data_IF_639248856067
#
_entry.id   IF_639248856067
#
_cell.length_a   1.000
_cell.length_b   1.000
_cell.length_c   1.000
_cell.angle_alpha   90.00
_cell.angle_beta   90.00
_cell.angle_gamma   90.00
#
_symmetry.space_group_name_H-M   'P 1'
#
loop_
_entity.id
_entity.type
_entity.pdbx_description
1 polymer ?
#
# COMPACT_ATOMS: atom_id res chain seq x y z
N UNK A 1 -0.35 -18.63 3.63
CA UNK A 1 -0.55 -18.54 4.65
C UNK A 1 -1.23 -17.16 5.23
N UNK A 2 -2.87 -17.16 5.59
CA UNK A 2 -2.98 -15.69 5.72
C UNK A 2 -2.51 -15.33 7.40
N UNK A 3 -3.47 -13.97 7.56
CA UNK A 3 -2.72 -13.06 8.97
C UNK A 3 -3.75 -14.39 10.12
N UNK A 4 -3.95 -15.47 9.80
CA UNK A 4 -4.96 -15.83 11.08
C UNK A 4 -4.72 -15.93 12.13
N UNK A 5 -3.11 -15.87 12.79
CA UNK A 5 -2.96 -14.77 14.30
C UNK A 5 -3.10 -13.42 14.84
N UNK A 6 -3.27 -12.72 13.79
CA UNK A 6 -3.89 -11.46 14.16
C UNK A 6 -5.21 -11.12 14.94
N UNK A 7 -4.21 -10.98 16.21
CA UNK A 7 -5.49 -9.99 17.67
C UNK A 7 -6.77 -9.33 16.82
N UNK A 8 -7.56 -8.97 17.85
CA UNK A 8 -8.92 -8.19 16.75
C UNK A 8 -8.41 -6.61 16.65
N UNK A 9 -7.54 -6.04 17.78
CA UNK A 9 -7.04 -4.96 18.21
C UNK A 9 -6.59 -4.26 16.59
N UNK A 10 -5.73 -5.50 16.56
CA UNK A 10 -4.58 -5.41 14.81
C UNK A 10 -5.98 -4.90 14.07
N UNK A 11 -7.13 -6.39 13.92
CA UNK A 11 -7.56 -6.31 12.86
C UNK A 11 -8.36 -4.39 12.45
N UNK A 12 -9.61 -4.80 13.76
CA UNK A 12 -9.98 -3.24 14.00
C UNK A 12 -9.15 -2.12 13.55
N UNK A 13 -7.84 -1.78 13.94
CA UNK A 13 -7.20 -0.78 13.40
C UNK A 13 -6.43 -0.70 11.96
N UNK A 14 -6.35 -1.87 11.08
CA UNK A 14 -6.35 -2.11 9.58
C UNK A 14 -7.51 -1.68 9.03
N UNK A 15 -8.58 -1.61 9.49
CA UNK A 15 -10.07 -1.04 9.17
C UNK A 15 -10.55 0.32 9.35
N UNK A 16 -9.97 0.54 10.39
CA UNK A 16 -10.12 2.55 10.25
C UNK A 16 -9.53 3.49 9.73
N UNK A 17 -9.75 4.30 8.84
CA UNK A 17 -9.68 5.57 7.84
C UNK A 17 -8.65 6.09 8.02
N UNK A 18 -7.27 5.25 7.73
CA UNK A 18 -5.60 6.04 8.14
C UNK A 18 -4.73 5.97 6.78
N UNK A 19 -4.27 6.99 6.52
CA UNK A 19 -3.44 6.79 5.69
C UNK A 19 -2.14 5.90 5.99
N UNK A 20 -1.22 5.40 5.17
CA UNK A 20 -0.10 4.55 5.71
C UNK A 20 0.78 5.44 5.09
N UNK A 21 1.91 4.80 5.85
CA UNK A 21 3.48 4.94 4.31
C UNK A 21 3.72 4.01 4.04
N UNK A 22 3.96 3.55 2.46
CA UNK A 22 4.98 3.08 2.14
C UNK A 22 6.63 2.99 1.79
N UNK A 23 7.37 2.50 2.34
CA UNK A 23 8.51 2.15 1.87
C UNK A 23 8.91 1.24 0.92
N UNK A 24 9.63 1.67 -0.05
CA UNK A 24 9.85 1.03 -1.12
C UNK A 24 11.57 1.04 -1.49
N UNK A 25 12.13 0.24 -1.61
CA UNK A 25 14.04 0.50 -1.78
C UNK A 25 14.11 0.84 -3.17
N UNK A 26 14.84 1.63 -3.57
CA UNK A 26 15.95 2.21 -4.75
C UNK A 26 16.75 1.06 -5.26
N UNK A 27 17.04 1.11 -6.40
CA UNK A 27 18.19 0.10 -6.84
C UNK A 27 19.43 0.29 -6.13
N UNK A 28 19.89 1.51 -5.33
CA UNK A 28 20.99 1.45 -4.51
C UNK A 28 20.86 0.89 -3.25
N UNK A 29 19.39 0.58 -2.92
CA UNK A 29 19.31 0.52 -1.57
C UNK A 29 18.84 1.16 -0.51
N UNK A 30 18.62 2.32 -0.99
CA UNK A 30 18.24 3.79 -0.16
C UNK A 30 16.51 3.50 -0.20
N UNK A 31 15.78 3.89 0.81
CA UNK A 31 14.57 3.67 1.20
C UNK A 31 13.62 4.54 0.40
N UNK A 32 12.86 4.92 -0.55
CA UNK A 32 11.93 5.69 -1.01
C UNK A 32 10.48 5.48 -0.43
N UNK A 33 10.33 6.32 0.27
CA UNK A 33 8.70 6.21 1.56
C UNK A 33 7.62 7.40 0.83
N UNK A 34 7.25 6.97 1.51
CA UNK A 34 5.08 8.34 0.48
C UNK A 34 4.40 7.80 0.92
N UNK A 35 3.19 8.63 1.57
CA UNK A 35 1.64 8.46 1.87
C UNK A 35 1.04 7.94 1.20
N UNK A 36 0.52 7.12 0.92
CA UNK A 36 -0.42 6.11 0.55
C UNK A 36 -1.60 5.73 1.43
N UNK A 37 -2.90 5.20 0.62
CA UNK A 37 -3.89 4.47 1.38
C UNK A 37 -4.15 2.60 1.05
N UNK A 38 -4.16 1.94 1.84
CA UNK A 38 -3.97 0.76 2.03
C UNK A 38 -5.15 -0.37 2.04
N UNK A 39 -5.69 -1.28 1.82
CA UNK A 39 -6.51 -2.15 2.11
C UNK A 39 -5.67 -3.48 2.85
N UNK A 40 -6.82 -4.18 3.21
CA UNK A 40 -5.58 -5.35 3.96
C UNK A 40 -6.97 -6.35 3.94
N UNK A 41 -6.43 -7.83 3.46
CA UNK A 41 -7.30 -8.46 2.95
C UNK A 41 -6.51 -9.98 4.49
N UNK A 42 -7.02 -10.14 5.41
CA UNK A 42 -5.80 -10.96 6.45
C UNK A 42 -6.11 -12.51 6.36
N UNK A 43 -7.48 -12.72 5.56
CA UNK A 43 -7.79 -14.15 5.36
C UNK A 43 -6.74 -14.03 4.36
N UNK A 44 -6.42 -13.37 3.10
CA UNK A 44 -5.32 -13.66 2.50
C UNK A 44 -4.06 -13.32 2.42
N UNK A 45 -3.69 -12.45 3.37
CA UNK A 45 -2.99 -12.20 3.60
C UNK A 45 -1.97 -11.06 2.67
N UNK A 46 -2.88 -10.17 2.46
CA UNK A 46 -2.47 -8.94 1.25
C UNK A 46 -2.74 -7.82 1.60
N UNK A 47 -2.17 -7.43 1.86
CA UNK A 47 -2.19 -6.11 1.91
C UNK A 47 -2.15 -4.99 0.20
N UNK A 48 -3.17 -4.10 -0.71
CA UNK A 48 -3.24 -3.43 -1.64
C UNK A 48 -2.80 -2.14 -1.65
N UNK A 49 -2.29 -1.15 -2.35
CA UNK A 49 -2.24 0.15 -2.84
C UNK A 49 -2.41 0.09 -4.51
N UNK A 50 -3.32 1.25 -4.73
CA UNK A 50 -3.79 1.66 -5.48
C UNK A 50 -2.37 3.15 -6.22
N UNK A 51 -1.84 2.69 -7.78
CA UNK A 51 -0.90 3.67 -7.92
C UNK A 51 -1.36 3.85 -9.25
N UNK A 52 -0.70 4.99 -9.83
CA UNK A 52 0.08 5.31 -11.53
C UNK A 52 1.30 4.12 -11.52
N UNK A 53 1.10 3.37 -12.52
CA UNK A 53 2.12 2.09 -13.36
C UNK A 53 3.98 3.56 -13.23
N UNK A 54 3.46 4.14 -13.52
CA UNK A 54 4.85 5.25 -13.51
C UNK A 54 5.33 5.99 -12.54
N UNK A 55 4.77 5.48 -11.27
CA UNK A 55 5.03 6.30 -9.86
C UNK A 55 6.47 5.40 -9.64
N UNK A 56 7.35 6.48 -9.06
CA UNK A 56 8.41 5.62 -7.99
C UNK A 56 8.68 4.68 -7.39
N UNK A 57 7.01 4.37 -6.68
CA UNK A 57 7.12 3.31 -5.52
C UNK A 57 6.23 2.40 -6.69
N UNK A 58 5.96 1.92 -7.56
CA UNK A 58 5.68 1.25 -8.48
C UNK A 58 7.09 0.15 -9.03
N UNK A 59 7.67 1.34 -9.66
CA UNK A 59 9.21 1.01 -10.33
C UNK A 59 10.20 0.26 -9.18
N UNK A 60 10.19 0.97 -7.81
CA UNK A 60 11.10 0.34 -7.30
C UNK A 60 10.17 -1.15 -6.44
N UNK A 61 8.89 -1.09 -6.11
CA UNK A 61 8.44 -2.60 -5.97
C UNK A 61 8.89 -3.38 -6.83
N UNK A 62 8.45 -3.51 -8.18
CA UNK A 62 8.86 -4.19 -9.05
C UNK A 62 10.11 -4.48 -9.24
N UNK A 63 11.41 -3.78 -9.21
CA UNK A 63 12.35 -4.24 -9.50
C UNK A 63 13.00 -4.68 -8.14
N UNK A 64 12.61 -4.31 -6.95
CA UNK A 64 13.49 -5.14 -5.33
C UNK A 64 12.13 -6.03 -4.74
N UNK A 65 11.10 -5.59 -5.04
CA UNK A 65 9.67 -6.78 -4.40
C UNK A 65 9.86 -6.59 -2.79
N UNK A 66 10.85 -5.82 -2.22
CA UNK A 66 10.55 -5.78 -0.63
C UNK A 66 9.43 -4.51 -0.28
N UNK A 67 9.23 -4.59 0.50
CA UNK A 67 8.19 -2.97 1.09
C UNK A 67 7.58 -3.37 2.81
N UNK A 68 7.97 -2.20 3.20
CA UNK A 68 7.04 -1.87 4.37
C UNK A 68 5.66 -1.04 4.24
N UNK A 69 4.80 -1.73 5.47
CA UNK A 69 3.94 -0.10 5.16
C UNK A 69 3.40 -0.19 6.18
N UNK A 70 3.75 1.33 7.38
CA UNK A 70 3.15 1.82 8.35
C UNK A 70 1.84 2.32 8.53
N UNK A 71 1.05 2.03 9.40
CA UNK A 71 0.21 2.85 9.60
C UNK A 71 0.20 3.19 11.22
N UNK A 72 -0.04 4.52 11.55
CA UNK A 72 0.03 5.30 12.18
C UNK A 72 -1.07 6.38 13.01
N UNK A 73 -1.69 6.52 13.79
CA UNK A 73 -2.81 7.16 14.75
C UNK A 73 -2.32 7.36 16.53
N UNK A 74 -2.03 8.60 16.43
CA UNK A 74 -1.16 8.80 18.02
C UNK A 74 0.11 8.35 18.39
N UNK A 75 -0.40 7.29 19.42
CA UNK A 75 0.40 6.09 20.06
C UNK A 75 0.47 4.97 18.98
N UNK A 76 -0.43 4.55 18.24
CA UNK A 76 -0.83 3.31 17.80
C UNK A 76 -0.39 3.61 16.44
N UNK A 77 0.52 2.11 16.55
CA UNK A 77 1.01 2.12 14.58
C UNK A 77 1.07 0.40 14.37
N UNK A 78 0.88 -0.19 13.41
CA UNK A 78 1.12 -1.35 13.00
C UNK A 78 2.18 -0.85 11.82
N UNK A 79 2.84 -2.29 11.41
CA UNK A 79 3.72 -2.33 10.16
C UNK A 79 3.55 -3.43 9.60
N UNK A 80 3.31 -3.43 8.30
CA UNK A 80 2.96 -4.89 7.59
C UNK A 80 4.38 -5.34 6.72
N UNK A 81 5.24 -5.84 6.88
CA UNK A 81 6.61 -6.19 5.51
C UNK A 81 6.49 -7.47 5.09
N UNK A 82 6.85 -7.34 3.46
CA UNK A 82 6.43 -8.25 2.72
C UNK A 82 7.21 -8.42 1.60
N UNK A 83 6.81 -8.72 0.73
CA UNK A 83 6.91 -9.16 -0.51
C UNK A 83 5.66 -7.95 -1.57
N UNK A 84 6.24 -7.20 -2.30
CA UNK A 84 5.51 -6.84 -3.43
C UNK A 84 5.23 -7.63 -4.43
N UNK A 85 4.55 -7.42 -5.17
CA UNK A 85 3.82 -7.63 -6.89
C UNK A 85 3.41 -6.32 -7.77
N UNK A 86 3.63 -6.06 -8.63
CA UNK A 86 2.44 -4.93 -9.65
C UNK A 86 1.64 -5.87 -9.73
N UNK A 87 0.53 -5.50 -10.15
CA UNK A 87 -0.02 -6.18 -10.85
C UNK A 87 -1.18 -4.99 -12.05
N UNK A 88 -1.76 -5.44 -12.87
CA UNK A 88 -1.96 -4.35 -13.77
C UNK A 88 -3.34 -4.88 -14.87
N UNK A 89 -3.73 -6.28 -14.12
CA UNK A 89 -4.84 -6.80 -14.98
C UNK A 89 -5.89 -6.27 -14.32
N UNK A 90 -7.09 -5.93 -15.42
CA UNK A 90 -8.34 -5.37 -14.94
C UNK A 90 -8.70 -5.50 -14.02
N UNK A 91 -8.89 -6.93 -13.64
CA UNK A 91 -9.72 -7.48 -12.66
C UNK A 91 -9.42 -7.10 -11.48
N UNK A 92 -7.77 -7.52 -11.21
CA UNK A 92 -7.30 -7.13 -10.08
C UNK A 92 -7.26 -5.88 -9.76
N UNK A 93 -7.50 -4.66 -10.77
CA UNK A 93 -7.18 -3.31 -10.57
C UNK A 93 -9.13 -3.19 -9.75
N UNK A 94 -9.65 -2.99 -10.73
CA UNK A 94 -10.83 -3.20 -9.98
C UNK A 94 -11.41 -3.31 -8.93
N UNK A 95 -11.06 -4.86 -8.22
CA UNK A 95 -10.85 -5.66 -6.96
C UNK A 95 -10.11 -4.68 -6.12
N UNK A 96 -8.84 -4.09 -6.16
CA UNK A 96 -8.13 -3.35 -5.36
C UNK A 96 -9.19 -1.81 -4.95
N UNK A 97 -9.63 -1.23 -6.16
CA UNK A 97 -10.15 0.13 -6.51
C UNK A 97 -11.60 -0.20 -5.39
N UNK A 98 -12.29 -1.54 -5.56
CA UNK A 98 -13.80 -1.89 -5.13
C UNK A 98 -13.12 -1.84 -3.45
N UNK A 99 -12.25 -2.12 -3.06
CA UNK A 99 -11.75 -2.38 -1.66
C UNK A 99 -11.18 -1.04 -1.08
N UNK A 100 -10.62 -0.25 -1.50
CA UNK A 100 -10.23 1.03 -1.54
C UNK A 100 -11.38 1.99 -1.45
N UNK A 101 -12.42 1.59 -2.13
CA UNK A 101 -13.85 2.85 -1.72
C UNK A 101 -14.63 2.24 -0.88
N UNK A 102 -14.49 0.99 -0.33
CA UNK A 102 -14.86 0.51 0.82
C UNK A 102 -14.82 1.01 2.21
N UNK A 103 -13.01 1.26 1.80
CA UNK A 103 -12.28 1.57 3.31
C UNK A 103 -12.16 3.52 3.49
N UNK A 104 -11.74 4.11 2.27
CA UNK A 104 -11.56 5.44 1.90
C UNK A 104 -12.91 5.88 1.22
N UNK A 105 -12.98 6.42 -0.13
CA UNK A 105 -13.47 6.84 -0.97
C UNK A 105 -13.18 6.19 -2.23
N UNK A 106 -14.39 6.41 -3.39
CA UNK A 106 -13.82 6.47 -4.94
C UNK A 106 -12.90 6.90 -5.03
N UNK A 107 -11.98 6.10 -5.74
CA UNK A 107 -10.28 6.42 -6.35
C UNK A 107 -10.94 7.54 -7.17
N UNK A 108 -10.46 8.97 -7.34
CA UNK A 108 -10.24 10.05 -8.93
C UNK A 108 -9.47 9.21 -9.94
N UNK A 109 -9.85 9.18 -11.14
CA UNK A 109 -8.92 9.18 -11.77
C UNK A 109 -7.46 9.67 -11.81
N UNK A 110 -6.60 8.84 -12.01
CA UNK A 110 -4.87 9.24 -11.53
C UNK A 110 -4.95 10.37 -12.48
N UNK A 111 -4.09 11.47 -11.70
CA UNK A 111 -3.92 12.63 -12.96
C UNK A 111 -1.89 12.44 -13.47
N UNK A 112 -2.17 13.24 -14.25
CA UNK A 112 -0.42 12.60 -14.84
C UNK A 112 0.25 13.33 -13.90
N UNK A 113 1.26 12.57 -13.50
CA UNK A 113 2.00 12.31 -12.28
C UNK A 113 2.79 14.10 -12.21
N UNK A 114 2.58 14.80 -11.07
CA UNK A 114 3.01 15.57 -10.81
C UNK A 114 4.83 15.62 -9.92
N UNK A 115 5.43 15.68 -11.32
CA UNK A 115 7.23 15.11 -10.68
C UNK A 115 7.56 16.34 -9.78
N UNK A 116 7.27 16.84 -9.13
CA UNK A 116 7.99 17.30 -8.08
C UNK A 116 9.45 16.62 -8.02
N UNK A 117 10.65 16.79 -8.40
CA UNK A 117 11.66 16.65 -8.02
C UNK A 117 11.89 17.95 -7.51
N UNK A 118 12.44 17.85 -6.27
CA UNK A 118 12.96 18.46 -5.28
C UNK A 118 15.01 17.44 -5.08
N UNK A 119 15.58 18.56 -4.94
CA UNK A 119 17.08 18.11 -5.16
C UNK A 119 17.25 16.70 -3.99
#
# INVERSE_FOLDING_TARGET
MGMELAGESFLTFWRERHLCTLTTLRPDGSPHVTPVGVTLDPAAGIARVITSRDSRKARNAAATGRVAVCQIDGRRWSTLEGRAVVRDDPAAVAEAERRYAERYRVPAPTPAASSSRSP
#
